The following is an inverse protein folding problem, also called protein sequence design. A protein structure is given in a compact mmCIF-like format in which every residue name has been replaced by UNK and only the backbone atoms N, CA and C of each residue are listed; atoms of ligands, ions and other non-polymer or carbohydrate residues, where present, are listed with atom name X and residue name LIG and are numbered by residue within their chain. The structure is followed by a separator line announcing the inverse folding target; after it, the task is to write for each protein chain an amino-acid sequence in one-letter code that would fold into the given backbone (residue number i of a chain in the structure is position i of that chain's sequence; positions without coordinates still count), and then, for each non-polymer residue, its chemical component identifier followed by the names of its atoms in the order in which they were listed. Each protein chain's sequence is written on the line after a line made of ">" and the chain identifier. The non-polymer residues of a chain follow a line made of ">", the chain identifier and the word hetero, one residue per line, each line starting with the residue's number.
data_IF_863590135916
#
_entry.id   IF_863590135916
#
_cell.length_a   1.000
_cell.length_b   1.000
_cell.length_c   1.000
_cell.angle_alpha   90.00
_cell.angle_beta   90.00
_cell.angle_gamma   90.00
#
_symmetry.space_group_name_H-M   'P 1'
#
loop_
_entity.id
_entity.type
_entity.pdbx_description
1 polymer ?
#
# COMPACT_ATOMS: atom_id res chain seq x y z
N UNK A 1 -4.11 -36.09 -16.58
CA UNK A 1 -3.19 -35.56 -16.20
C UNK A 1 -1.92 -34.67 -17.16
N UNK A 2 -2.30 -33.20 -16.85
CA UNK A 2 -1.28 -32.51 -17.57
C UNK A 2 -0.22 -32.19 -16.94
N UNK A 3 0.83 -32.32 -17.26
CA UNK A 3 2.39 -32.02 -16.38
C UNK A 3 2.42 -30.97 -16.99
N UNK A 4 2.76 -29.99 -15.91
CA UNK A 4 2.65 -28.47 -15.51
C UNK A 4 4.70 -29.05 -15.43
N UNK A 5 5.27 -29.41 -16.65
CA UNK A 5 6.73 -29.35 -16.20
C UNK A 5 7.71 -27.98 -16.68
N UNK A 6 7.85 -27.20 -16.10
CA UNK A 6 8.76 -26.37 -16.15
C UNK A 6 8.44 -24.50 -16.05
N UNK A 7 7.06 -24.05 -15.47
CA UNK A 7 6.74 -23.56 -14.99
C UNK A 7 7.97 -22.30 -13.86
N UNK A 8 8.76 -21.24 -14.14
CA UNK A 8 9.99 -20.59 -12.95
C UNK A 8 9.25 -20.66 -12.34
N UNK A 9 9.18 -21.00 -10.67
CA UNK A 9 8.82 -20.47 -9.46
C UNK A 9 8.64 -19.31 -9.75
N UNK A 10 8.18 -18.15 -9.78
CA UNK A 10 8.32 -16.77 -9.87
C UNK A 10 7.89 -16.33 -8.45
N UNK A 11 8.98 -16.12 -7.67
CA UNK A 11 8.88 -15.90 -6.48
C UNK A 11 8.79 -14.06 -5.80
N UNK A 12 9.28 -13.56 -6.77
CA UNK A 12 10.08 -12.01 -6.88
C UNK A 12 9.65 -11.55 -7.87
N UNK A 13 8.97 -10.42 -7.91
CA UNK A 13 8.04 -9.64 -9.47
C UNK A 13 8.56 -8.28 -9.08
N UNK A 14 9.65 -7.56 -9.98
CA UNK A 14 9.79 -6.09 -9.64
C UNK A 14 10.06 -5.28 -10.88
N UNK A 15 9.11 -4.36 -10.91
CA UNK A 15 8.62 -3.62 -12.25
C UNK A 15 8.49 -2.13 -12.16
N UNK A 16 10.05 -1.80 -12.34
CA UNK A 16 10.00 -0.13 -12.68
C UNK A 16 10.29 0.45 -14.05
N UNK A 17 9.11 1.22 -14.15
CA UNK A 17 8.79 2.34 -15.66
C UNK A 17 9.44 3.55 -15.50
N UNK A 18 10.05 3.81 -16.35
CA UNK A 18 10.70 5.05 -16.32
C UNK A 18 9.26 6.12 -16.52
N UNK A 19 9.73 7.70 -15.47
CA UNK A 19 8.66 8.38 -15.48
C UNK A 19 7.95 8.94 -16.76
N UNK A 20 6.81 8.71 -17.37
CA UNK A 20 6.25 9.20 -18.36
C UNK A 20 6.23 7.94 -19.20
N UNK A 21 6.46 7.09 -19.08
CA UNK A 21 6.71 5.78 -20.24
C UNK A 21 5.09 4.86 -19.61
N UNK A 22 4.11 5.21 -21.04
CA UNK A 22 3.28 4.79 -20.59
C UNK A 22 3.74 3.32 -21.69
N UNK A 23 3.45 2.28 -20.79
CA UNK A 23 3.25 0.95 -21.69
C UNK A 23 2.30 0.21 -21.60
N UNK A 24 1.45 0.43 -23.15
CA UNK A 24 0.42 -0.27 -23.27
C UNK A 24 0.47 -1.75 -23.61
N UNK A 25 -0.43 -2.37 -22.92
CA UNK A 25 -0.19 -3.96 -22.36
C UNK A 25 -0.20 -4.45 -24.07
N UNK A 26 -0.91 -4.05 -25.05
CA UNK A 26 -0.69 -4.28 -26.61
C UNK A 26 0.32 -3.92 -27.13
N UNK A 27 1.77 -3.58 -26.64
CA UNK A 27 3.12 -3.32 -27.65
C UNK A 27 3.97 -4.76 -27.68
N UNK A 28 3.40 -5.55 -26.43
CA UNK A 28 3.81 -6.69 -26.34
C UNK A 28 3.70 -7.64 -27.26
N UNK A 29 4.36 -8.99 -28.21
CA UNK A 29 4.47 -9.70 -29.21
C UNK A 29 3.26 -11.19 -28.59
N UNK A 30 2.23 -11.28 -29.31
CA UNK A 30 1.20 -12.35 -28.55
C UNK A 30 1.90 -13.46 -28.45
N UNK A 31 3.15 -14.25 -29.00
CA UNK A 31 3.30 -15.23 -29.00
C UNK A 31 4.32 -15.94 -27.49
N UNK A 32 4.65 -15.32 -26.70
CA UNK A 32 5.80 -15.50 -25.36
C UNK A 32 4.79 -15.37 -24.28
N UNK A 33 4.54 -16.29 -23.40
CA UNK A 33 4.00 -16.34 -22.06
C UNK A 33 4.26 -14.85 -21.38
N UNK A 34 3.08 -14.12 -21.18
CA UNK A 34 4.29 -12.70 -20.80
C UNK A 34 4.86 -12.71 -19.53
N UNK A 35 5.78 -11.88 -18.76
CA UNK A 35 5.87 -12.10 -17.94
C UNK A 35 5.27 -11.73 -16.83
N UNK A 36 4.41 -11.00 -16.92
CA UNK A 36 3.28 -10.18 -16.30
C UNK A 36 1.70 -10.84 -16.44
N UNK A 37 1.54 -11.99 -16.98
CA UNK A 37 0.22 -12.60 -17.37
C UNK A 37 -0.14 -12.41 -15.68
N UNK A 38 0.26 -12.51 -14.35
CA UNK A 38 0.14 -13.32 -13.80
C UNK A 38 -1.12 -11.59 -13.18
N UNK A 39 -0.76 -10.80 -13.24
CA UNK A 39 -1.24 -9.67 -13.31
C UNK A 39 -2.63 -9.38 -14.12
N UNK A 40 -2.75 -10.12 -14.64
CA UNK A 40 -3.84 -10.25 -15.84
C UNK A 40 -4.81 -11.47 -15.87
N UNK A 41 -4.66 -12.09 -14.54
CA UNK A 41 -4.92 -13.43 -14.20
C UNK A 41 -4.43 -15.14 -14.30
N UNK A 42 -3.51 -14.92 -14.63
CA UNK A 42 -2.29 -15.70 -14.83
C UNK A 42 -2.10 -16.34 -13.34
N UNK A 43 -1.80 -17.24 -12.92
CA UNK A 43 -1.39 -18.01 -11.59
C UNK A 43 -0.13 -17.81 -11.57
N UNK A 44 0.66 -16.97 -10.33
CA UNK A 44 1.85 -16.80 -9.96
C UNK A 44 1.52 -17.31 -8.36
N UNK A 45 1.81 -18.62 -7.91
CA UNK A 45 1.27 -18.95 -6.55
C UNK A 45 2.48 -18.84 -5.48
N UNK A 46 3.49 -19.00 -5.78
CA UNK A 46 4.67 -18.51 -5.56
C UNK A 46 4.83 -17.40 -5.28
N UNK A 47 4.52 -16.93 -5.57
CA UNK A 47 4.66 -15.08 -5.86
C UNK A 47 4.41 -14.73 -4.16
N UNK A 48 5.94 -13.91 -3.75
CA UNK A 48 6.03 -13.35 -2.40
C UNK A 48 5.91 -12.05 -2.20
N UNK A 49 6.79 -11.31 -3.54
CA UNK A 49 7.22 -9.95 -3.33
C UNK A 49 6.66 -9.59 -4.61
N UNK A 50 5.93 -8.43 -4.61
CA UNK A 50 5.82 -7.54 -5.58
C UNK A 50 5.91 -6.04 -5.42
N UNK A 51 6.91 -5.47 -6.46
CA UNK A 51 7.07 -4.25 -6.02
C UNK A 51 6.16 -3.33 -8.10
N UNK A 52 6.20 -2.69 -7.85
CA UNK A 52 5.39 -1.93 -8.93
C UNK A 52 5.57 -0.50 -9.09
N UNK A 53 6.50 0.25 -9.83
CA UNK A 53 6.61 1.97 -9.72
C UNK A 53 6.44 1.87 -11.33
N UNK A 54 6.00 3.26 -11.05
CA UNK A 54 5.61 4.02 -12.50
C UNK A 54 4.14 3.18 -13.81
N UNK A 55 3.63 3.96 -14.29
CA UNK A 55 1.93 3.53 -15.28
C UNK A 55 1.81 2.14 -15.75
N UNK A 56 1.97 1.38 -14.79
CA UNK A 56 1.41 -0.12 -15.66
C UNK A 56 0.00 0.04 -15.50
N UNK A 57 -0.46 0.00 -16.60
CA UNK A 57 -2.12 -0.96 -16.77
C UNK A 57 -2.20 -2.38 -16.35
N UNK A 58 -2.95 -2.27 -15.65
CA UNK A 58 -2.77 -3.15 -14.23
C UNK A 58 -4.63 -3.83 -14.49
N UNK A 59 -4.73 -5.11 -14.91
CA UNK A 59 -6.41 -5.22 -14.26
C UNK A 59 -6.66 -5.99 -13.06
N UNK A 60 -6.65 -5.38 -12.32
CA UNK A 60 -6.90 -5.90 -10.77
C UNK A 60 -8.20 -6.45 -10.53
N UNK A 61 -9.32 -6.40 -11.17
CA UNK A 61 -9.98 -7.32 -11.09
C UNK A 61 -9.66 -8.58 -11.36
N UNK A 62 -8.98 -8.70 -12.58
CA UNK A 62 -8.66 -9.87 -12.74
C UNK A 62 -7.47 -10.69 -12.18
N UNK A 63 -6.31 -10.01 -11.55
CA UNK A 63 -5.36 -10.45 -10.66
C UNK A 63 -5.80 -11.17 -9.63
N UNK A 64 -5.03 -12.71 -9.40
CA UNK A 64 -5.13 -13.64 -8.51
C UNK A 64 -4.22 -13.29 -7.46
N UNK A 65 -3.51 -12.17 -7.23
CA UNK A 65 -2.68 -11.80 -5.85
C UNK A 65 -3.10 -12.03 -4.89
N UNK A 66 -2.32 -13.37 -4.07
CA UNK A 66 -2.53 -14.03 -2.71
C UNK A 66 -1.05 -14.41 -2.37
N UNK A 67 -1.34 -14.57 -0.98
CA UNK A 67 0.04 -14.73 0.10
C UNK A 67 1.24 -14.19 -0.09
N UNK A 68 1.42 -12.91 -0.97
CA UNK A 68 2.50 -12.10 -0.52
C UNK A 68 2.60 -11.96 0.55
N UNK A 69 3.90 -11.55 0.91
CA UNK A 69 4.80 -10.74 2.09
C UNK A 69 5.41 -9.34 1.62
N UNK A 70 5.38 -9.04 0.57
CA UNK A 70 5.70 -7.51 0.01
C UNK A 70 4.64 -7.47 -0.76
N UNK A 71 4.27 -5.85 -0.69
CA UNK A 71 3.49 -5.34 -1.47
C UNK A 71 4.31 -3.91 -1.63
N UNK A 72 4.63 -3.58 -2.80
CA UNK A 72 5.08 -2.19 -2.92
C UNK A 72 4.56 -1.73 -4.14
N UNK A 73 3.71 -0.49 -4.06
CA UNK A 73 3.54 0.67 -5.10
C UNK A 73 3.68 2.26 -5.30
N UNK A 74 4.45 2.20 -6.44
CA UNK A 74 4.92 3.31 -6.04
C UNK A 74 4.44 4.37 -7.55
N UNK A 75 4.40 5.48 -7.57
CA UNK A 75 3.98 6.60 -8.46
C UNK A 75 3.19 6.63 -9.53
N UNK A 76 2.10 5.33 -9.31
CA UNK A 76 0.89 5.07 -10.11
C UNK A 76 -0.05 5.82 -10.72
N UNK A 77 0.23 6.56 -11.77
CA UNK A 77 -1.02 7.38 -11.81
C UNK A 77 -2.67 6.57 -11.51
N UNK A 78 -3.32 7.46 -11.24
CA UNK A 78 -5.18 7.29 -10.28
C UNK A 78 -5.63 6.04 -11.69
N UNK A 79 -5.76 6.53 -12.50
CA UNK A 79 -6.40 5.42 -13.78
C UNK A 79 -5.91 4.03 -13.88
N UNK A 80 -4.62 3.91 -12.96
CA UNK A 80 -3.81 2.20 -12.76
C UNK A 80 -4.18 1.58 -11.34
N UNK A 81 -5.11 2.14 -10.83
CA UNK A 81 -5.04 2.30 -9.24
C UNK A 81 -5.89 0.90 -9.15
N UNK A 82 -6.00 0.39 -7.86
CA UNK A 82 -7.02 -0.77 -8.07
C UNK A 82 -8.06 0.10 -6.97
N UNK A 83 -9.79 -0.26 -7.48
CA UNK A 83 -10.64 0.00 -7.02
C UNK A 83 -10.82 -0.22 -5.28
N UNK A 84 -11.45 0.33 -4.31
CA UNK A 84 -11.37 0.21 -3.00
C UNK A 84 -11.57 -1.41 -2.97
N UNK A 85 -12.92 -2.12 -3.23
CA UNK A 85 -13.07 -3.71 -3.13
C UNK A 85 -11.81 -4.70 -3.35
N UNK A 86 -11.23 -4.51 -4.39
CA UNK A 86 -10.04 -4.92 -5.20
C UNK A 86 -8.72 -4.95 -4.22
N UNK A 87 -8.34 -3.61 -3.95
CA UNK A 87 -7.44 -3.73 -2.87
C UNK A 87 -7.64 -4.10 -1.83
N UNK A 88 -8.78 -4.27 -1.01
CA UNK A 88 -9.21 -5.11 0.55
C UNK A 88 -9.03 -6.53 0.22
N UNK A 89 -9.58 -6.52 -1.10
CA UNK A 89 -9.76 -8.30 -1.70
C UNK A 89 -7.85 -8.81 -1.67
N UNK A 90 -7.15 -8.22 -2.10
CA UNK A 90 -5.81 -8.15 -2.15
C UNK A 90 -4.93 -8.47 -0.65
N UNK A 91 -5.05 -7.35 0.12
CA UNK A 91 -4.50 -7.21 1.44
C UNK A 91 -5.20 -8.56 2.18
N UNK A 92 -6.75 -8.90 2.09
CA UNK A 92 -7.59 -10.27 2.37
C UNK A 92 -6.82 -11.31 2.33
N UNK A 93 -6.49 -12.02 0.66
CA UNK A 93 -5.49 -13.02 0.20
C UNK A 93 -4.41 -12.65 0.78
N UNK A 94 -3.74 -11.81 0.78
CA UNK A 94 -2.07 -11.78 2.00
C UNK A 94 -2.21 -11.46 3.22
N UNK A 95 -2.65 -12.51 4.02
CA UNK A 95 -2.63 -12.49 5.69
C UNK A 95 -1.36 -12.12 6.12
N UNK A 96 -0.45 -12.56 5.36
CA UNK A 96 0.99 -12.66 6.13
C UNK A 96 1.90 -11.66 5.39
N UNK A 97 1.55 -10.20 4.68
CA UNK A 97 1.78 -9.40 4.57
C UNK A 97 3.00 -8.64 5.53
N UNK A 98 4.00 -8.68 5.32
CA UNK A 98 5.28 -8.07 6.38
C UNK A 98 5.64 -6.40 6.04
N UNK A 99 5.57 -6.42 4.59
CA UNK A 99 6.03 -5.11 4.28
C UNK A 99 4.58 -4.50 3.36
N UNK A 100 4.26 -3.18 3.66
CA UNK A 100 3.50 -2.29 2.64
C UNK A 100 4.28 -0.98 2.54
N UNK A 101 3.94 -0.80 0.90
CA UNK A 101 4.91 0.58 0.42
C UNK A 101 3.71 0.91 -0.07
N UNK A 102 3.23 2.16 -0.26
CA UNK A 102 2.30 3.15 -0.98
C UNK A 102 3.19 4.54 -1.09
N UNK A 103 3.35 5.26 -2.76
CA UNK A 103 3.86 5.94 -2.46
C UNK A 103 3.03 6.34 -4.13
N UNK A 104 2.16 7.31 -3.75
CA UNK A 104 1.15 8.21 -4.59
C UNK A 104 0.66 7.21 -5.73
N UNK A 105 0.15 5.84 -4.61
CA UNK A 105 -0.48 4.87 -5.30
C UNK A 105 -1.49 4.07 -3.74
N UNK A 106 -2.47 3.59 -4.15
CA UNK A 106 -3.48 2.95 -3.25
C UNK A 106 -4.81 2.86 -4.23
N UNK A 107 -5.75 2.51 -2.96
CA UNK A 107 -7.04 2.15 -4.07
C UNK A 107 -7.93 3.70 -4.14
N UNK A 108 -8.76 3.31 -5.25
CA UNK A 108 -9.71 4.55 -6.09
C UNK A 108 -10.35 5.19 -4.75
N UNK A 109 -10.72 6.57 -4.44
CA UNK A 109 -11.16 7.05 -3.44
C UNK A 109 -12.76 6.80 -3.89
N UNK A 110 -12.78 6.03 -2.78
CA UNK A 110 -14.74 5.70 -2.70
C UNK A 110 -15.48 6.48 -1.68
N UNK A 111 -16.35 7.50 -2.02
CA UNK A 111 -16.62 8.56 -0.88
C UNK A 111 -17.84 7.91 -0.49
N UNK A 112 -18.77 6.64 -1.44
CA UNK A 112 -19.54 6.01 -0.26
C UNK A 112 -19.61 4.75 -0.08
N UNK A 113 -20.09 4.03 1.45
CA UNK A 113 -20.31 2.39 1.76
C UNK A 113 -19.15 1.98 2.16
N UNK A 114 -17.64 2.71 2.26
CA UNK A 114 -16.66 1.77 2.52
C UNK A 114 -17.13 2.53 4.25
N UNK A 115 -17.22 2.86 4.71
CA UNK A 115 -17.11 3.26 6.55
C UNK A 115 -17.89 2.15 7.07
N UNK A 116 -18.83 1.17 6.78
CA UNK A 116 -19.58 0.25 7.42
C UNK A 116 -18.82 -0.51 6.91
N UNK A 117 -17.45 -1.18 5.88
CA UNK A 117 -16.90 -2.62 6.03
C UNK A 117 -15.51 -1.97 7.37
N UNK A 118 -15.66 -3.29 7.97
CA UNK A 118 -14.66 -3.38 8.91
C UNK A 118 -12.72 -3.16 8.29
N UNK A 119 -12.03 -2.82 8.53
CA UNK A 119 -10.65 -2.59 7.70
C UNK A 119 -10.24 -4.12 7.87
N UNK A 120 -9.67 -4.26 7.22
CA UNK A 120 -8.72 -5.52 6.86
C UNK A 120 -7.43 -5.58 8.37
N UNK A 121 -7.94 -6.88 8.94
CA UNK A 121 -6.47 -6.96 9.75
C UNK A 121 -5.02 -7.63 9.09
N UNK A 122 -4.10 -6.89 9.31
CA UNK A 122 -2.85 -7.08 8.85
C UNK A 122 -1.85 -7.22 9.97
N UNK A 123 -2.48 -8.55 10.69
CA UNK A 123 -1.54 -8.81 12.12
C UNK A 123 0.11 -8.92 11.60
N UNK A 124 0.67 -9.16 10.49
CA UNK A 124 2.20 -9.64 10.66
C UNK A 124 2.58 -8.51 9.52
N UNK A 125 1.75 -7.53 9.90
CA UNK A 125 2.66 -5.88 9.01
C UNK A 125 3.88 -5.46 10.14
N UNK A 126 4.64 -5.64 9.66
CA UNK A 126 5.78 -4.98 10.51
C UNK A 126 6.70 -3.38 10.17
N UNK A 127 5.95 -2.99 8.88
CA UNK A 127 6.90 -2.00 7.80
C UNK A 127 5.76 -1.13 6.86
N UNK A 128 5.81 0.07 7.66
CA UNK A 128 4.38 0.59 6.48
C UNK A 128 5.13 1.96 6.24
N UNK A 129 5.09 2.07 4.92
CA UNK A 129 5.62 3.68 4.27
C UNK A 129 4.47 3.70 3.46
N UNK A 130 4.55 5.11 3.73
CA UNK A 130 3.20 6.00 3.20
C UNK A 130 3.49 7.58 2.39
N UNK A 131 3.25 7.30 1.19
CA UNK A 131 3.99 8.92 0.66
C UNK A 131 3.02 9.02 -0.10
N UNK A 132 3.37 11.01 -0.06
CA UNK A 132 2.55 11.39 -1.59
C UNK A 132 1.27 11.92 -1.89
N UNK A 133 0.49 11.47 -0.35
CA UNK A 133 -1.26 11.52 -0.49
C UNK A 133 -1.54 12.63 0.43
N UNK A 134 -2.56 13.23 -0.15
CA UNK A 134 -3.66 14.61 0.47
C UNK A 134 -4.56 13.50 1.98
N UNK A 135 -4.10 14.90 2.51
CA UNK A 135 -4.91 14.17 3.92
C UNK A 135 -6.46 13.75 3.85
N UNK A 136 -7.66 13.81 2.83
CA UNK A 136 -8.40 13.24 3.01
C UNK A 136 -8.08 11.55 2.50
N UNK A 137 -7.28 11.64 1.58
CA UNK A 137 -7.22 10.37 0.89
C UNK A 137 -6.06 9.37 2.10
N UNK A 138 -5.72 10.21 2.88
CA UNK A 138 -4.89 9.54 3.78
C UNK A 138 -5.20 8.28 5.31
N UNK A 139 -6.70 10.22 5.26
CA UNK A 139 -7.39 9.46 6.28
C UNK A 139 -8.48 7.96 5.90
N UNK A 140 -9.06 8.32 4.22
CA UNK A 140 -9.39 7.02 4.15
C UNK A 140 -8.20 5.83 3.49
N UNK A 141 -7.28 5.84 3.50
CA UNK A 141 -5.96 4.81 3.03
C UNK A 141 -6.10 4.36 4.32
N UNK A 142 -5.40 4.99 5.73
CA UNK A 142 -5.38 3.96 7.15
C UNK A 142 -6.49 3.57 7.37
N UNK A 143 -7.61 4.13 7.02
CA UNK A 143 -9.25 3.12 7.50
C UNK A 143 -9.37 2.02 6.66
N UNK A 144 -8.54 1.55 5.54
CA UNK A 144 -8.63 0.27 5.03
C UNK A 144 -7.94 -0.80 5.54
N UNK A 145 -7.28 -0.79 6.32
CA UNK A 145 -6.36 -1.99 7.22
C UNK A 145 -6.38 -1.42 8.81
N UNK A 146 -6.06 -2.58 9.77
CA UNK A 146 -5.11 -2.33 10.73
C UNK A 146 -3.67 -2.97 11.27
N UNK A 147 -3.33 -2.23 11.42
CA UNK A 147 -1.39 -2.95 11.38
C UNK A 147 -1.14 -2.68 12.97
N UNK A 148 -1.20 -3.65 13.90
CA UNK A 148 -1.11 -3.82 15.42
C UNK A 148 0.40 -3.79 15.64
N UNK A 149 0.66 -4.89 14.71
CA UNK A 149 2.21 -5.01 14.90
C UNK A 149 3.15 -4.10 14.20
N UNK A 150 2.93 -3.23 14.00
CA UNK A 150 3.74 -2.07 12.92
C UNK A 150 4.99 -2.01 14.02
N UNK A 151 5.95 -2.02 13.22
CA UNK A 151 7.09 -1.81 14.26
C UNK A 151 7.51 -0.86 13.21
N UNK A 152 8.04 -0.35 11.89
CA UNK A 152 8.75 0.68 11.16
C UNK A 152 7.31 1.14 10.66
N UNK A 153 7.34 2.79 10.81
CA UNK A 153 6.11 3.51 10.29
C UNK A 153 7.34 4.88 9.36
N UNK A 154 6.85 4.77 8.41
CA UNK A 154 7.60 5.97 7.49
C UNK A 154 6.70 6.97 7.01
N UNK A 155 6.84 8.07 7.28
CA UNK A 155 5.12 8.87 6.49
C UNK A 155 6.04 10.03 5.81
N UNK A 156 5.71 10.41 4.50
CA UNK A 156 7.02 10.91 3.43
C UNK A 156 6.01 12.00 2.50
N UNK A 157 6.25 13.03 2.99
CA UNK A 157 5.50 14.53 1.30
C UNK A 157 4.16 14.76 1.91
N UNK A 158 3.84 14.35 3.02
CA UNK A 158 1.92 15.23 3.54
C UNK A 158 2.42 15.80 3.95
N UNK A 159 2.29 17.06 2.86
CA UNK A 159 2.48 18.29 2.56
C UNK A 159 1.15 19.00 2.12
N UNK A 160 0.58 20.34 1.90
CA UNK A 160 -0.11 21.29 1.55
C UNK A 160 -1.74 21.33 1.84
N UNK A 161 -1.56 20.59 3.00
CA UNK A 161 -3.24 20.89 4.59
C UNK A 161 -2.47 20.45 5.72
N UNK A 162 -3.65 20.68 6.57
CA UNK A 162 -3.34 20.43 7.97
C UNK A 162 -3.48 18.65 7.79
N UNK A 163 -2.74 18.19 8.54
CA UNK A 163 -2.41 16.40 8.68
C UNK A 163 -2.79 16.23 10.07
N UNK A 164 -3.30 17.00 10.98
CA UNK A 164 -3.61 16.96 12.31
C UNK A 164 -4.61 16.02 12.42
N UNK A 165 -5.50 16.00 11.21
CA UNK A 165 -6.91 14.76 11.79
C UNK A 165 -6.32 13.36 10.97
N UNK A 166 -5.35 12.83 10.37
CA UNK A 166 -4.18 12.06 10.07
C UNK A 166 -4.23 11.42 11.62
N UNK A 167 -3.16 12.68 12.27
CA UNK A 167 -2.34 12.09 13.09
C UNK A 167 -3.29 11.62 14.69
N UNK A 168 -4.77 12.41 14.43
CA UNK A 168 -5.94 12.04 15.47
C UNK A 168 -6.24 10.55 15.18
N UNK A 169 -6.65 10.42 13.89
CA UNK A 169 -7.15 8.75 13.69
C UNK A 169 -5.74 7.76 13.81
N UNK A 170 -4.81 8.19 13.47
CA UNK A 170 -3.31 7.42 14.06
C UNK A 170 -3.08 7.34 15.69
N UNK A 171 -3.88 8.09 16.49
CA UNK A 171 -3.49 8.12 18.05
C UNK A 171 -3.70 6.73 18.08
N UNK A 172 -2.86 6.01 18.72
CA UNK A 172 -3.20 4.66 19.57
C UNK A 172 -3.38 3.31 18.65
N UNK A 173 -3.06 3.67 17.40
CA UNK A 173 -2.98 2.66 16.03
C UNK A 173 -2.01 1.75 15.86
N UNK A 174 -0.60 2.60 16.23
CA UNK A 174 0.25 1.75 16.08
C UNK A 174 1.16 1.33 17.61
N UNK A 175 0.91 0.72 18.36
CA UNK A 175 1.13 0.82 19.78
C UNK A 175 2.79 0.26 20.14
N UNK A 176 2.76 -0.33 19.03
CA UNK A 176 4.61 -1.19 18.60
C UNK A 176 5.47 -0.63 17.91
N UNK A 177 5.33 0.70 16.95
CA UNK A 177 6.43 1.55 16.57
C UNK A 177 7.40 1.60 17.55
N UNK A 178 8.56 1.58 16.69
CA UNK A 178 9.76 1.50 17.49
C UNK A 178 10.60 2.66 16.64
N UNK A 179 10.37 2.36 15.50
CA UNK A 179 11.26 3.23 14.17
C UNK A 179 9.88 4.38 13.41
N UNK A 180 10.18 5.69 13.57
CA UNK A 180 9.33 6.16 12.96
C UNK A 180 10.29 7.41 11.79
N UNK A 181 9.80 7.44 11.01
CA UNK A 181 10.43 8.13 10.16
C UNK A 181 9.48 9.63 9.33
N UNK A 182 9.75 10.52 9.33
CA UNK A 182 8.96 11.83 9.22
C UNK A 182 9.25 12.74 8.24
N UNK A 183 8.88 12.51 7.04
CA UNK A 183 9.62 13.80 6.34
C UNK A 183 8.77 14.31 5.71
N UNK A 184 8.89 15.63 5.43
CA UNK A 184 8.23 16.85 4.73
C UNK A 184 6.64 17.00 5.16
N UNK A 185 6.37 16.58 6.27
CA UNK A 185 4.54 16.86 7.09
C UNK A 185 4.48 17.94 7.96
N UNK A 186 3.14 18.51 7.24
CA UNK A 186 2.61 19.76 7.34
C UNK A 186 1.55 19.37 8.19
N UNK A 187 1.41 20.35 10.00
CA UNK A 187 0.09 20.49 10.46
C UNK A 187 -0.18 20.96 10.96
N UNK A 188 -1.14 22.00 12.08
CA UNK A 188 -1.67 22.75 12.50
C UNK A 188 -0.65 23.13 13.81
N UNK A 189 0.24 24.06 13.95
CA UNK A 189 1.04 24.44 14.61
C UNK A 189 0.62 25.21 16.10
N UNK A 190 -1.01 25.51 16.01
CA UNK A 190 -1.87 25.82 17.45
C UNK A 190 -1.58 25.08 18.40
N UNK A 191 -1.83 25.53 19.80
CA UNK A 191 -2.10 24.33 20.67
C UNK A 191 -2.85 23.36 20.43
N UNK A 192 -3.68 23.41 19.76
CA UNK A 192 -4.75 22.06 19.33
C UNK A 192 -4.10 21.09 18.25
N UNK A 193 -3.55 21.35 17.32
CA UNK A 193 -2.61 20.31 16.62
C UNK A 193 -1.43 19.53 17.13
N UNK A 194 -0.85 21.05 17.97
CA UNK A 194 0.32 20.30 18.99
C UNK A 194 -0.26 19.15 20.26
N UNK A 195 -0.87 19.76 20.47
CA UNK A 195 -1.79 18.82 21.61
C UNK A 195 -2.14 17.20 20.71
N UNK A 196 -2.29 17.36 19.14
CA UNK A 196 -2.62 15.73 18.49
C UNK A 196 -1.66 15.27 18.32
N UNK A 197 -0.52 16.23 17.74
CA UNK A 197 0.46 15.24 17.52
C UNK A 197 1.40 14.92 18.68
N UNK A 198 1.74 15.57 19.88
CA UNK A 198 1.95 15.16 20.90
C UNK A 198 0.97 13.66 21.54
N UNK A 199 -0.28 13.67 21.67
CA UNK A 199 -0.99 12.63 21.54
C UNK A 199 -0.74 11.41 20.91
N UNK A 200 -0.60 11.56 19.47
CA UNK A 200 -0.28 10.71 18.64
C UNK A 200 0.88 9.99 18.96
N UNK A 201 2.21 10.67 19.32
CA UNK A 201 3.61 10.33 19.55
C UNK A 201 3.55 9.19 21.21
N UNK A 202 2.89 10.36 21.67
CA UNK A 202 2.69 9.69 23.19
C UNK A 202 1.99 8.29 23.02
N UNK A 203 1.36 7.83 22.17
CA UNK A 203 0.94 6.61 21.82
C UNK A 203 1.26 5.63 21.42
N UNK A 204 2.80 5.81 21.11
CA UNK A 204 3.69 4.93 21.19
C UNK A 204 4.78 4.64 21.63
N UNK A 205 4.51 3.96 22.45
CA UNK A 205 5.58 3.73 24.03
C UNK A 205 6.71 3.14 23.88
N UNK A 206 7.06 2.36 22.74
CA UNK A 206 7.96 1.60 22.47
C UNK A 206 9.02 2.56 21.58
N UNK A 207 8.31 4.02 21.12
CA UNK A 207 9.41 4.62 19.85
C UNK A 207 10.85 4.22 20.63
N UNK A 208 11.89 4.43 19.69
CA UNK A 208 13.10 4.18 20.35
C UNK A 208 13.98 5.51 19.16
N UNK A 209 13.67 5.51 17.95
CA UNK A 209 14.05 5.97 16.62
C UNK A 209 13.29 7.15 15.88
N UNK A 210 13.21 8.49 15.79
CA UNK A 210 12.76 9.77 15.13
C UNK A 210 13.69 9.88 14.01
#
# INVERSE_FOLDING_TARGET
>A
MSSYNGIPMLQQFELQLKEGTQVPWTEFEEDIAHPLDFLQGGLAPSLKHLSLHGDLAIEWSQSMLQNLTILDLQCLSPSFWPNATHFRQILTNCPRLINLSLDGAGPLFEEQGLEKIPPVPLIYLHTLFIAEFTCPYAIFLFSQFLAPSLNDLTLMDLCGDDYSPVFLQLTSAFPKVRLLTILSIQFDVSPIGMNIMTAWLESMPLLAYL
#
